data_IF_800448591168
#
_entry.id   IF_800448591168
#
_cell.length_a   1.000
_cell.length_b   1.000
_cell.length_c   1.000
_cell.angle_alpha   90.00
_cell.angle_beta   90.00
_cell.angle_gamma   90.00
#
_symmetry.space_group_name_H-M   'P 1'
#
loop_
_entity.id
_entity.type
_entity.pdbx_description
1 polymer ?
#
# COMPACT_ATOMS: atom_id res chain seq x y z
N UNK A 1 -7.79 -35.30 10.59
CA UNK A 1 -7.40 -34.73 8.95
C UNK A 1 -7.28 -33.08 9.48
N UNK A 2 -6.17 -32.94 9.78
CA UNK A 2 -5.56 -31.17 9.76
C UNK A 2 -5.52 -30.38 8.46
N UNK A 3 -6.56 -29.95 8.16
CA UNK A 3 -6.77 -28.62 6.79
C UNK A 3 -5.10 -28.21 6.82
N UNK A 4 -3.94 -28.62 6.08
CA UNK A 4 -3.07 -27.82 5.78
C UNK A 4 -3.60 -26.61 4.66
N UNK A 5 -3.88 -25.28 5.53
CA UNK A 5 -4.07 -23.95 4.33
C UNK A 5 -2.97 -23.96 3.73
N UNK A 6 -2.59 -23.59 2.55
CA UNK A 6 -1.63 -23.14 1.97
C UNK A 6 -0.95 -21.74 2.54
N UNK A 7 0.50 -21.98 2.53
CA UNK A 7 0.92 -20.77 3.55
C UNK A 7 1.35 -19.28 2.26
N UNK A 8 0.28 -18.32 2.29
CA UNK A 8 0.39 -16.82 1.63
C UNK A 8 1.74 -16.43 2.48
N UNK A 9 2.36 -16.05 0.99
CA UNK A 9 3.87 -15.21 1.57
C UNK A 9 3.12 -14.22 0.73
N UNK A 10 3.90 -13.37 1.68
CA UNK A 10 3.56 -11.48 1.27
C UNK A 10 3.84 -11.04 -0.06
N UNK A 11 4.67 -12.05 -0.63
CA UNK A 11 5.66 -11.66 -2.22
C UNK A 11 3.65 -12.32 -3.37
N UNK A 12 3.13 -12.99 -2.57
CA UNK A 12 1.35 -13.60 -3.06
C UNK A 12 0.79 -12.28 -3.08
N UNK A 13 1.14 -11.82 -2.16
CA UNK A 13 -0.10 -10.16 -1.96
C UNK A 13 0.49 -8.89 -3.17
N UNK A 14 -0.55 -9.01 -4.52
CA UNK A 14 -0.49 -7.85 -5.40
C UNK A 14 -0.68 -6.97 -4.94
N UNK A 15 -1.75 -6.18 -4.48
CA UNK A 15 -1.66 -5.05 -3.55
C UNK A 15 -2.45 -4.80 -2.30
N UNK A 16 -1.75 -4.14 -1.29
CA UNK A 16 -1.90 -4.20 -0.08
C UNK A 16 -2.71 -2.58 0.21
N UNK A 17 -3.81 -2.48 0.75
CA UNK A 17 -4.32 -1.31 1.10
C UNK A 17 -4.79 -1.07 2.35
N UNK A 18 -5.04 -0.03 2.82
CA UNK A 18 -4.96 0.36 4.40
C UNK A 18 -5.96 2.00 3.95
N UNK A 19 -6.75 1.93 4.95
CA UNK A 19 -7.36 3.22 4.89
C UNK A 19 -7.56 3.90 6.34
N UNK A 20 -6.94 5.00 5.90
CA UNK A 20 -6.48 5.73 7.12
C UNK A 20 -6.97 6.63 7.61
N UNK A 21 -8.00 7.22 8.84
CA UNK A 21 -8.08 8.09 9.28
C UNK A 21 -7.36 8.44 10.67
N UNK A 22 -7.71 8.03 11.92
CA UNK A 22 -6.42 7.83 13.62
C UNK A 22 -6.05 6.98 13.17
N UNK A 23 -5.66 5.95 12.51
CA UNK A 23 -4.08 4.66 12.24
C UNK A 23 -3.12 5.61 11.34
N UNK A 24 -3.30 6.26 10.44
CA UNK A 24 -2.56 7.13 9.58
C UNK A 24 -0.81 6.97 10.22
N UNK A 25 -0.68 7.49 10.83
CA UNK A 25 0.78 7.33 11.73
C UNK A 25 0.92 6.41 11.84
N UNK A 26 0.50 4.91 12.23
CA UNK A 26 0.14 3.93 12.90
C UNK A 26 1.12 3.09 11.38
N UNK A 27 0.43 3.47 9.88
CA UNK A 27 0.08 2.92 9.30
C UNK A 27 1.65 3.18 8.12
N UNK A 28 1.95 4.17 8.42
CA UNK A 28 3.70 5.01 7.81
C UNK A 28 4.00 4.93 8.51
N UNK A 29 4.31 4.73 10.23
CA UNK A 29 5.45 4.60 11.07
C UNK A 29 5.77 3.10 11.04
N UNK A 30 4.78 2.37 11.36
CA UNK A 30 4.83 0.83 12.29
C UNK A 30 4.69 -0.18 11.03
N UNK A 31 3.31 -0.17 10.23
CA UNK A 31 3.29 -1.01 9.34
C UNK A 31 4.05 -0.98 8.11
N UNK A 32 4.61 0.09 7.76
CA UNK A 32 4.74 0.23 6.40
C UNK A 32 6.23 -0.12 6.09
N UNK A 33 7.36 0.08 7.24
CA UNK A 33 8.56 -0.77 7.35
C UNK A 33 8.38 -2.46 7.16
N UNK A 34 7.37 -2.67 8.16
CA UNK A 34 7.08 -4.56 8.29
C UNK A 34 6.47 -4.82 6.75
N UNK A 35 5.68 -4.16 5.86
CA UNK A 35 5.05 -4.47 4.77
C UNK A 35 6.48 -4.49 4.22
N UNK A 36 7.27 -3.56 3.64
CA UNK A 36 8.31 -3.21 3.10
C UNK A 36 9.45 -5.07 3.50
N UNK A 37 9.61 -5.32 4.62
CA UNK A 37 10.36 -6.39 5.09
C UNK A 37 9.72 -7.54 4.75
N UNK A 38 8.46 -7.83 5.12
CA UNK A 38 7.70 -8.67 4.19
C UNK A 38 7.68 -9.26 2.87
N UNK A 39 8.26 -8.09 1.95
CA UNK A 39 8.35 -8.16 0.71
C UNK A 39 6.98 -7.22 -0.30
N UNK A 40 6.29 -7.02 0.49
CA UNK A 40 5.19 -6.52 -0.48
C UNK A 40 5.87 -5.61 -0.95
N UNK A 41 4.97 -5.71 -2.46
CA UNK A 41 5.88 -5.05 -3.62
C UNK A 41 4.71 -3.43 -3.91
N UNK A 42 3.45 -3.53 -3.72
CA UNK A 42 2.50 -2.14 -3.80
C UNK A 42 1.93 -2.15 -2.34
N UNK A 43 1.92 -1.00 -1.78
CA UNK A 43 1.59 -0.77 -0.65
C UNK A 43 0.49 0.58 -0.83
N UNK A 44 -0.65 0.51 -0.38
CA UNK A 44 -1.64 1.57 -0.33
C UNK A 44 -2.11 2.17 0.71
N UNK A 45 -2.31 3.89 1.05
CA UNK A 45 -3.03 3.80 1.90
C UNK A 45 -3.92 4.85 1.60
N UNK A 46 -5.22 4.95 2.08
CA UNK A 46 -6.48 6.00 1.65
C UNK A 46 -5.78 6.37 2.64
N UNK A 47 -5.61 7.71 2.59
CA UNK A 47 -5.31 8.85 3.38
C UNK A 47 -6.43 9.40 3.47
N UNK A 48 -7.45 9.75 5.33
CA UNK A 48 -8.99 10.58 4.84
C UNK A 48 -8.58 11.84 5.63
N UNK A 49 -7.56 12.19 6.52
CA UNK A 49 -7.34 13.52 7.11
C UNK A 49 -7.19 14.26 5.93
N UNK A 50 -6.06 13.77 4.66
CA UNK A 50 -5.62 14.95 3.72
C UNK A 50 -6.08 14.78 2.58
N UNK A 51 -7.16 13.67 2.66
CA UNK A 51 -8.17 13.28 1.57
C UNK A 51 -7.28 13.05 0.05
N UNK A 52 -6.14 12.28 0.22
CA UNK A 52 -5.06 11.87 -0.78
C UNK A 52 -4.90 10.09 -0.65
N UNK A 53 -4.57 9.37 -1.69
CA UNK A 53 -3.67 8.24 -2.05
C UNK A 53 -2.78 8.63 -1.69
N UNK A 54 -1.86 7.89 -1.11
CA UNK A 54 -0.71 7.29 -0.62
C UNK A 54 -0.39 6.01 -1.51
N UNK A 55 0.37 6.31 -2.31
CA UNK A 55 1.00 4.99 -3.22
C UNK A 55 2.68 4.81 -2.47
N UNK A 56 2.80 3.18 -2.25
CA UNK A 56 3.87 2.96 -2.20
C UNK A 56 4.62 1.67 -2.79
N UNK A 57 6.18 1.85 -3.43
CA UNK A 57 6.42 0.86 -4.10
C UNK A 57 8.06 0.48 -4.12
N UNK A 58 8.31 -0.67 -4.74
CA UNK A 58 10.05 -0.53 -4.46
C UNK A 58 10.53 -0.89 -3.50
N UNK A 59 9.64 -1.65 -2.30
CA UNK A 59 10.90 -2.21 -0.91
C UNK A 59 11.95 -2.21 -1.13
N UNK A 60 12.58 -1.82 -0.21
CA UNK A 60 13.82 -2.25 0.28
C UNK A 60 14.71 -2.17 1.93
N UNK A 61 16.21 -2.53 1.73
CA UNK A 61 16.66 -2.63 3.12
C UNK A 61 17.98 -1.55 2.82
N UNK A 62 17.95 -0.58 3.77
CA UNK A 62 19.31 0.16 3.90
C UNK A 62 20.63 -0.61 4.45
N UNK A 63 21.56 -0.21 4.11
CA UNK A 63 23.42 -0.38 5.00
C UNK A 63 22.76 -1.08 6.50
N UNK A 64 21.90 -0.37 7.09
CA UNK A 64 21.96 -0.41 8.86
C UNK A 64 20.45 -1.17 9.09
N UNK A 65 19.94 -1.85 7.56
CA UNK A 65 18.99 -2.90 8.33
C UNK A 65 17.57 -2.74 8.41
N UNK A 66 17.48 -0.94 7.76
CA UNK A 66 15.83 -0.50 8.12
C UNK A 66 15.27 -0.60 6.52
N UNK A 67 13.89 -1.51 6.57
CA UNK A 67 13.09 -1.71 5.53
C UNK A 67 12.42 0.01 5.53
N UNK A 68 11.90 -0.01 4.21
CA UNK A 68 10.81 0.80 3.80
C UNK A 68 10.68 1.26 2.27
N UNK A 69 9.91 1.90 1.51
CA UNK A 69 9.77 1.69 0.14
C UNK A 69 10.34 2.95 -0.82
N UNK A 70 11.13 2.84 -1.70
CA UNK A 70 12.27 3.86 -2.68
C UNK A 70 11.26 4.98 -3.71
N UNK A 71 9.99 4.52 -4.08
CA UNK A 71 8.99 4.87 -4.36
C UNK A 71 8.06 5.47 -3.51
N UNK A 72 7.81 6.62 -3.36
CA UNK A 72 6.04 7.55 -2.76
C UNK A 72 5.41 7.93 -4.07
N UNK A 73 4.31 7.69 -3.88
CA UNK A 73 3.47 9.04 -4.68
C UNK A 73 2.25 8.94 -4.02
N UNK A 74 1.93 10.49 -4.40
CA UNK A 74 0.55 10.96 -3.81
C UNK A 74 -0.50 11.43 -5.12
N UNK A 75 -1.61 10.85 -4.92
CA UNK A 75 -2.53 11.26 -5.74
C UNK A 75 -3.64 12.01 -5.15
N UNK A 76 -4.45 12.69 -5.86
CA UNK A 76 -5.13 13.95 -5.06
C UNK A 76 -6.78 13.27 -5.39
N UNK A 77 -7.78 13.43 -4.89
CA UNK A 77 -9.17 13.12 -4.88
C UNK A 77 -9.62 13.12 -6.24
N UNK A 78 -9.10 14.26 -7.22
CA UNK A 78 -10.21 14.14 -8.65
C UNK A 78 -8.84 13.46 -9.65
N UNK A 79 -7.80 12.78 -9.44
CA UNK A 79 -7.06 12.08 -10.48
C UNK A 79 -7.22 10.67 -10.31
N UNK A 80 -6.82 9.74 -11.45
CA UNK A 80 -7.17 8.64 -11.66
C UNK A 80 -5.75 7.69 -12.21
N UNK A 81 -5.88 6.74 -11.19
CA UNK A 81 -4.56 5.60 -10.53
C UNK A 81 -5.14 4.16 -11.06
N UNK A 82 -4.09 3.54 -11.51
CA UNK A 82 -3.87 2.50 -12.26
C UNK A 82 -3.53 1.34 -11.25
N UNK A 83 -4.61 1.05 -10.99
CA UNK A 83 -4.17 -0.73 -10.21
C UNK A 83 -3.10 -1.47 -10.69
N UNK A 84 -1.81 -1.73 -9.89
CA UNK A 84 -0.73 -2.16 -10.06
C UNK A 84 -1.07 -3.71 -10.50
N UNK A 85 -0.46 -4.29 -11.23
CA UNK A 85 -0.77 -6.00 -11.61
C UNK A 85 -1.69 -6.48 -12.30
N UNK A 86 -2.66 -4.99 -12.65
CA UNK A 86 -4.10 -5.53 -13.42
C UNK A 86 -3.56 -4.76 -14.66
N UNK A 87 -3.65 -5.56 -15.75
CA UNK A 87 -3.59 -4.87 -17.22
C UNK A 87 -5.04 -4.03 -17.15
N UNK A 88 -5.15 -2.77 -17.70
CA UNK A 88 -6.50 -1.63 -18.10
C UNK A 88 -7.04 -1.62 -16.90
N UNK A 89 -6.96 -1.96 -15.20
CA UNK A 89 -7.79 -1.22 -14.51
C UNK A 89 -7.71 -0.23 -13.75
N UNK A 90 -8.17 0.70 -13.50
CA UNK A 90 -8.71 2.20 -13.27
C UNK A 90 -9.00 2.25 -11.98
N UNK A 91 -8.71 2.97 -11.35
CA UNK A 91 -9.53 3.64 -9.93
C UNK A 91 -9.53 4.72 -9.90
N UNK A 92 -10.52 5.26 -10.12
CA UNK A 92 -11.04 6.77 -9.96
C UNK A 92 -11.39 7.44 -8.90
N UNK A 93 -10.29 8.38 -8.29
CA UNK A 93 -10.36 8.35 -7.09
C UNK A 93 -11.57 9.63 -6.40
N UNK A 94 -11.88 10.26 -7.66
CA UNK A 94 -13.20 11.14 -7.39
C UNK A 94 -14.43 10.53 -6.97
N UNK A 95 -14.55 9.21 -6.78
CA UNK A 95 -15.33 7.90 -6.36
C UNK A 95 -15.31 7.59 -5.41
N UNK A 96 -14.66 7.87 -4.84
CA UNK A 96 -13.69 7.11 -3.49
C UNK A 96 -14.12 8.09 -2.10
N UNK A 97 -13.02 9.47 -2.41
CA UNK A 97 -13.42 10.31 -1.84
C UNK A 97 -14.20 11.78 -1.88
N UNK A 98 -15.26 11.43 -0.74
CA UNK A 98 -16.40 12.46 -0.93
C UNK A 98 -16.33 13.62 -1.34
N UNK A 99 -16.77 14.05 -1.66
CA UNK A 99 -16.81 15.97 -2.11
C UNK A 99 -17.01 16.74 -0.43
#
# INVERSE_FOLDING_TARGET
>A
MQRQYPKFLAQDILLLIEIADSSLKYDQEVKLPLYAQAGVTDYWIFNLIEKCLETYSQPFQDSMGKFGYRRKVIYLPNETVNLPCFSESVLDLSKVFPQ
#
